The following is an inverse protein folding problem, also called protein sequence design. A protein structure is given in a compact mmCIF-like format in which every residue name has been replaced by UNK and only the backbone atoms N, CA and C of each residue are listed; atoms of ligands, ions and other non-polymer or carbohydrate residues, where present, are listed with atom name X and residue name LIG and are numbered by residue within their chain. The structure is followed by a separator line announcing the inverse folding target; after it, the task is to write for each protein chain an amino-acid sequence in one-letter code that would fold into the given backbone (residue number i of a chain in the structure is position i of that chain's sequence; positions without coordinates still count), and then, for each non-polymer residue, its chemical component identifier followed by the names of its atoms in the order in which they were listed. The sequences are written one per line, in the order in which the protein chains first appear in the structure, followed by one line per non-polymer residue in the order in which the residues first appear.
data_IF_966496200620
#
_entry.id   IF_966496200620
#
_cell.length_a   1.000
_cell.length_b   1.000
_cell.length_c   1.000
_cell.angle_alpha   90.00
_cell.angle_beta   90.00
_cell.angle_gamma   90.00
#
_symmetry.space_group_name_H-M   'P 1'
#
loop_
_entity.id
_entity.type
_entity.pdbx_description
1 polymer ?
#
# COMPACT_ATOMS: atom_id res chain seq x y z
N UNK A 1 -16.65 16.96 -19.47
CA UNK A 1 -16.75 15.75 -18.35
C UNK A 1 -15.31 15.83 -18.13
N UNK A 2 -14.05 15.77 -19.54
CA UNK A 2 -12.70 15.75 -19.31
C UNK A 2 -12.08 17.05 -18.31
N UNK A 3 -12.79 18.20 -18.54
CA UNK A 3 -12.12 18.84 -17.11
C UNK A 3 -12.56 18.75 -15.82
N UNK A 4 -13.85 18.65 -15.85
CA UNK A 4 -14.31 17.66 -14.12
C UNK A 4 -13.13 16.36 -13.90
N UNK A 5 -13.31 16.06 -14.83
CA UNK A 5 -12.00 14.71 -14.32
C UNK A 5 -11.13 15.20 -13.91
N UNK A 6 -10.20 16.17 -15.10
CA UNK A 6 -9.14 16.78 -14.79
C UNK A 6 -8.94 17.47 -13.05
N UNK A 7 -10.07 18.14 -12.93
CA UNK A 7 -10.24 18.75 -11.53
C UNK A 7 -10.02 17.74 -10.48
N UNK A 8 -11.28 16.49 -10.45
CA UNK A 8 -10.95 15.87 -9.76
C UNK A 8 -9.47 14.88 -9.04
N UNK A 9 -9.30 14.17 -10.35
CA UNK A 9 -7.83 13.92 -10.66
C UNK A 9 -6.66 14.32 -9.87
N UNK A 10 -6.52 15.90 -10.23
CA UNK A 10 -5.61 16.69 -9.70
C UNK A 10 -5.76 17.01 -8.01
N UNK A 11 -7.00 17.15 -7.44
CA UNK A 11 -7.92 16.91 -6.21
C UNK A 11 -7.19 15.87 -5.41
N UNK A 12 -7.54 14.99 -5.79
CA UNK A 12 -7.38 13.21 -5.45
C UNK A 12 -5.49 12.54 -5.61
N UNK A 13 -4.88 13.57 -6.26
CA UNK A 13 -3.69 13.34 -6.57
C UNK A 13 -2.64 14.09 -5.50
N UNK A 14 -3.66 15.25 -5.35
CA UNK A 14 -2.75 16.34 -4.56
C UNK A 14 -2.97 15.33 -2.50
N UNK A 15 -4.04 14.65 -2.26
CA UNK A 15 -4.61 14.82 -0.96
C UNK A 15 -3.68 13.23 -1.10
N UNK A 16 -3.29 12.64 -1.94
CA UNK A 16 -2.40 11.45 -1.90
C UNK A 16 -0.79 11.47 -1.68
N UNK A 17 -0.14 12.65 -2.34
CA UNK A 17 1.28 12.92 -2.49
C UNK A 17 1.48 14.61 -1.73
N UNK A 18 0.90 15.38 -1.45
CA UNK A 18 1.35 16.97 -1.18
C UNK A 18 1.65 16.42 0.25
N UNK A 19 2.54 17.48 0.49
CA UNK A 19 3.08 17.91 2.36
C UNK A 19 2.17 19.05 2.76
N UNK A 20 1.33 19.83 1.98
CA UNK A 20 0.65 20.96 2.12
C UNK A 20 -0.88 20.99 3.33
N UNK A 21 -0.47 21.30 4.35
CA UNK A 21 -1.38 21.34 5.49
C UNK A 21 -2.89 20.96 4.69
N UNK A 22 -3.12 21.97 3.85
CA UNK A 22 -4.54 21.86 3.24
C UNK A 22 -5.38 20.72 2.79
N UNK A 23 -3.96 19.83 2.47
CA UNK A 23 -4.81 18.50 1.94
C UNK A 23 -4.74 17.40 3.19
N UNK A 24 -4.38 17.77 4.37
CA UNK A 24 -4.11 16.66 5.09
C UNK A 24 -5.20 15.86 5.91
N UNK A 25 -6.40 16.94 5.99
CA UNK A 25 -7.59 16.41 6.76
C UNK A 25 -8.04 15.36 5.54
N UNK A 26 -8.32 15.82 4.28
CA UNK A 26 -8.86 15.33 2.98
C UNK A 26 -7.79 13.72 2.41
N UNK A 27 -6.80 14.03 3.16
CA UNK A 27 -5.98 12.88 2.89
C UNK A 27 -5.98 11.96 4.29
N UNK A 28 -6.36 12.46 5.44
CA UNK A 28 -6.19 11.74 6.84
C UNK A 28 -7.82 10.83 5.99
N UNK A 29 -9.38 11.42 6.04
CA UNK A 29 -10.45 10.89 5.50
C UNK A 29 -10.51 9.69 4.48
N UNK A 30 -10.02 10.22 3.13
CA UNK A 30 -9.85 9.06 2.70
C UNK A 30 -8.65 8.07 2.77
N UNK A 31 -7.91 8.17 3.69
CA UNK A 31 -6.91 6.76 3.96
C UNK A 31 -7.70 5.93 5.48
N UNK A 32 -8.99 7.14 6.12
CA UNK A 32 -9.82 6.40 7.62
C UNK A 32 -10.54 5.52 6.94
N UNK A 33 -11.35 6.38 5.86
CA UNK A 33 -12.24 5.33 4.67
C UNK A 33 -11.74 3.85 4.38
N UNK A 34 -10.53 3.82 3.40
CA UNK A 34 -10.41 2.90 2.85
C UNK A 34 -10.03 1.95 4.16
N UNK A 35 -8.91 2.38 5.41
CA UNK A 35 -8.91 1.18 6.65
C UNK A 35 -9.79 0.87 7.16
N UNK A 36 -11.01 1.42 7.19
CA UNK A 36 -11.94 0.92 7.57
C UNK A 36 -12.72 0.02 6.89
N UNK A 37 -12.59 0.12 5.78
CA UNK A 37 -13.54 -0.92 4.98
C UNK A 37 -12.04 -2.31 5.24
N UNK A 38 -11.26 -2.17 5.28
CA UNK A 38 -10.15 -3.11 5.32
C UNK A 38 -10.47 -3.62 6.55
N UNK A 39 -10.94 -3.07 7.48
CA UNK A 39 -10.96 -3.81 8.83
C UNK A 39 -12.46 -5.11 8.76
N UNK A 40 -13.61 -4.08 8.25
CA UNK A 40 -14.71 -4.44 8.04
C UNK A 40 -14.70 -6.31 6.97
N UNK A 41 -13.77 -5.95 6.25
CA UNK A 41 -13.65 -6.95 5.29
C UNK A 41 -12.68 -8.06 5.28
N UNK A 42 -11.45 -7.96 6.35
CA UNK A 42 -10.67 -9.08 6.25
C UNK A 42 -10.13 -9.18 7.86
N UNK A 43 -9.33 -10.10 7.74
CA UNK A 43 -9.39 -10.58 9.59
C UNK A 43 -8.51 -9.84 10.25
N UNK A 44 -8.51 -9.00 10.97
CA UNK A 44 -7.32 -8.36 11.78
C UNK A 44 -6.73 -9.27 12.69
N UNK A 45 -5.62 -9.21 12.65
CA UNK A 45 -4.45 -9.46 13.87
C UNK A 45 -4.12 -8.87 14.54
N UNK A 46 -3.40 -9.07 15.85
CA UNK A 46 -2.64 -8.35 16.41
C UNK A 46 -1.28 -9.11 16.50
N UNK A 47 -0.92 -8.47 17.80
CA UNK A 47 0.89 -9.36 17.70
C UNK A 47 0.96 -10.91 18.24
N UNK A 48 -0.21 -11.04 18.90
CA UNK A 48 -0.77 -12.18 19.74
C UNK A 48 -1.39 -13.00 18.77
N UNK A 49 -2.35 -12.90 18.11
CA UNK A 49 -3.08 -13.33 17.42
C UNK A 49 -2.33 -13.86 16.06
N UNK A 50 -1.36 -13.25 15.34
CA UNK A 50 -0.77 -13.48 14.39
C UNK A 50 -0.21 -15.16 14.15
N UNK A 51 -0.52 -15.76 15.21
CA UNK A 51 0.51 -17.04 14.88
C UNK A 51 -1.05 -17.91 14.60
N UNK A 52 -2.23 -17.37 14.43
CA UNK A 52 -3.32 -18.16 14.13
C UNK A 52 -3.49 -17.94 12.46
N UNK A 53 -2.65 -17.33 11.70
CA UNK A 53 -2.38 -16.96 10.11
C UNK A 53 -2.31 -18.41 9.66
N UNK A 54 -1.61 -19.14 9.66
CA UNK A 54 -0.90 -20.41 9.18
C UNK A 54 0.32 -19.83 8.73
N UNK A 55 0.83 -20.96 8.25
CA UNK A 55 2.19 -20.92 7.52
C UNK A 55 2.27 -21.16 6.05
N UNK A 56 3.41 -20.11 5.63
CA UNK A 56 3.43 -19.97 3.94
C UNK A 56 2.39 -19.86 3.30
N UNK A 57 1.69 -18.40 4.01
CA UNK A 57 0.88 -18.43 3.47
C UNK A 57 1.46 -16.89 2.18
N UNK A 58 1.62 -17.25 0.87
CA UNK A 58 2.15 -16.36 -0.40
C UNK A 58 1.14 -15.23 -0.17
N UNK A 59 1.61 -13.49 -0.56
CA UNK A 59 0.50 -12.88 -0.58
C UNK A 59 1.39 -11.23 -0.03
N UNK A 60 0.20 -10.30 -0.19
CA UNK A 60 0.50 -9.05 -0.13
C UNK A 60 -0.37 -8.80 1.41
N UNK A 61 0.53 -8.15 2.25
CA UNK A 61 -0.01 -7.80 3.70
C UNK A 61 -0.22 -6.29 4.15
N UNK A 62 -0.74 -5.85 5.08
CA UNK A 62 -0.61 -4.52 5.71
C UNK A 62 -0.40 -4.80 7.00
N UNK A 63 0.38 -3.85 7.26
CA UNK A 63 0.60 -3.67 8.77
C UNK A 63 0.38 -2.02 9.32
N UNK A 64 -0.69 -1.62 10.40
CA UNK A 64 -1.41 -0.04 10.41
C UNK A 64 -1.16 -0.06 11.80
N UNK A 65 -1.71 1.10 12.49
CA UNK A 65 -1.82 1.32 13.78
C UNK A 65 -3.28 2.53 13.76
N UNK A 66 -3.66 2.79 15.03
CA UNK A 66 -5.09 3.05 14.83
C UNK A 66 -4.43 4.20 16.64
N UNK A 67 -4.73 5.50 16.03
CA UNK A 67 -4.76 6.78 17.34
C UNK A 67 -6.05 6.36 18.63
N UNK A 68 -5.93 6.56 19.24
CA UNK A 68 -7.14 6.44 20.43
C UNK A 68 -8.50 7.03 20.21
N UNK A 69 -8.28 7.71 19.51
CA UNK A 69 -9.66 8.26 18.52
C UNK A 69 -10.44 7.37 17.06
N UNK A 70 -9.95 5.93 17.31
CA UNK A 70 -9.23 4.94 15.90
C UNK A 70 -9.44 5.93 14.60
N UNK A 71 -8.67 6.59 14.13
CA UNK A 71 -8.18 7.40 13.59
C UNK A 71 -6.83 7.04 12.71
N UNK A 72 -6.43 6.26 11.64
CA UNK A 72 -5.07 5.92 11.01
C UNK A 72 -4.02 6.49 11.16
N UNK A 73 -2.99 6.23 12.30
CA UNK A 73 -1.86 6.85 12.51
C UNK A 73 -0.86 6.69 11.06
N UNK A 74 -0.86 5.20 11.18
CA UNK A 74 -0.05 4.67 9.98
C UNK A 74 -0.39 3.72 8.84
N UNK A 75 0.40 3.51 7.61
CA UNK A 75 -0.15 1.95 6.85
C UNK A 75 1.78 1.75 6.52
N UNK A 76 1.73 0.24 6.51
CA UNK A 76 2.83 0.06 5.58
C UNK A 76 2.22 -1.23 5.05
N UNK A 77 2.26 -1.02 3.62
CA UNK A 77 1.93 -2.33 2.70
C UNK A 77 3.64 -3.28 2.26
N UNK A 78 3.42 -4.79 2.06
CA UNK A 78 4.15 -5.57 2.03
C UNK A 78 4.16 -6.66 1.67
N UNK A 79 5.06 -7.65 0.41
CA UNK A 79 4.68 -8.94 0.11
C UNK A 79 5.49 -9.75 0.34
N UNK A 80 5.24 -11.00 0.56
CA UNK A 80 6.16 -12.44 1.39
C UNK A 80 5.77 -13.37 0.58
N UNK A 81 6.52 -14.24 -0.14
CA UNK A 81 6.10 -15.70 -0.10
C UNK A 81 5.69 -16.63 1.32
N UNK A 82 5.80 -16.12 2.53
CA UNK A 82 5.96 -16.40 3.60
C UNK A 82 5.61 -15.03 4.89
N UNK A 83 4.01 -14.69 5.02
CA UNK A 83 3.51 -13.80 5.53
C UNK A 83 3.43 -13.89 7.14
N UNK A 84 3.41 -14.79 7.73
CA UNK A 84 3.55 -15.19 9.21
C UNK A 84 5.37 -14.72 9.82
N UNK A 85 6.14 -15.34 9.11
CA UNK A 85 7.66 -14.76 8.84
C UNK A 85 8.11 -13.97 8.81
N UNK A 86 7.48 -13.27 7.81
CA UNK A 86 7.75 -11.65 7.68
C UNK A 86 7.33 -10.68 8.68
N UNK A 87 6.02 -10.92 9.20
CA UNK A 87 5.39 -10.11 10.30
C UNK A 87 5.75 -10.16 11.80
N UNK A 88 6.22 -12.01 11.82
CA UNK A 88 7.56 -12.36 12.98
C UNK A 88 8.84 -11.50 13.10
N UNK A 89 9.12 -11.08 11.83
CA UNK A 89 10.62 -10.67 11.42
C UNK A 89 10.01 -8.78 11.69
N UNK A 90 8.97 -8.53 11.42
CA UNK A 90 8.60 -7.02 12.04
C UNK A 90 8.63 -6.79 13.21
N UNK A 91 8.13 -7.54 13.76
CA UNK A 91 8.02 -7.60 15.68
C UNK A 91 8.97 -7.85 15.84
N UNK A 92 10.27 -8.74 15.78
CA UNK A 92 11.48 -8.81 16.60
C UNK A 92 12.30 -8.02 16.37
N UNK A 93 12.10 -7.06 14.92
CA UNK A 93 13.13 -5.90 14.27
C UNK A 93 12.16 -4.23 15.19
N UNK A 94 11.33 -4.89 15.65
CA UNK A 94 10.55 -3.35 16.43
C UNK A 94 11.16 -3.76 17.66
N UNK A 95 10.99 -4.89 18.58
CA UNK A 95 11.26 -5.44 20.07
C UNK A 95 12.95 -4.55 20.10
N UNK A 96 13.57 -5.56 19.07
CA UNK A 96 15.62 -5.45 19.23
C UNK A 96 15.72 -4.09 18.99
N UNK A 97 15.19 -2.82 18.41
CA UNK A 97 14.68 -1.59 17.95
C UNK A 97 15.88 -1.53 17.01
N UNK A 98 15.83 -2.17 15.75
CA UNK A 98 16.78 -2.07 14.49
C UNK A 98 16.30 -1.03 13.73
N UNK A 99 17.17 -0.56 12.70
CA UNK A 99 17.10 0.55 12.00
C UNK A 99 15.85 0.18 10.66
N UNK A 100 15.71 -1.16 10.33
CA UNK A 100 14.32 -1.56 9.48
C UNK A 100 13.22 -1.40 9.84
N UNK A 101 12.98 -1.11 11.12
CA UNK A 101 11.74 -0.91 11.79
C UNK A 101 11.49 0.48 12.95
N UNK A 102 12.66 1.37 12.50
CA UNK A 102 12.78 2.60 12.74
C UNK A 102 11.59 3.17 12.38
N UNK A 103 11.35 3.29 11.41
CA UNK A 103 9.99 4.68 10.73
C UNK A 103 8.78 3.48 11.49
N UNK A 104 8.32 2.37 11.45
CA UNK A 104 7.18 2.45 12.02
C UNK A 104 7.31 2.67 13.18
N UNK A 105 8.47 2.37 14.12
CA UNK A 105 8.23 3.02 15.52
C UNK A 105 8.45 4.30 15.70
N UNK A 106 9.03 5.21 14.65
CA UNK A 106 8.52 7.01 14.37
C UNK A 106 6.97 7.06 14.50
N UNK A 107 6.36 6.36 14.06
CA UNK A 107 5.08 6.32 13.58
C UNK A 107 4.42 5.95 15.35
N UNK A 108 4.74 4.77 15.67
CA UNK A 108 3.66 3.87 16.62
C UNK A 108 5.09 3.53 17.44
N UNK A 109 4.72 3.94 18.93
CA UNK A 109 6.04 3.58 20.08
C UNK A 109 5.88 2.26 20.64
N UNK A 110 4.45 1.77 20.73
CA UNK A 110 3.98 0.51 21.22
C UNK A 110 3.52 -0.27 20.27
N UNK A 111 4.35 -1.89 20.77
CA UNK A 111 4.49 -2.62 19.45
C UNK A 111 2.99 -3.20 19.41
N UNK A 112 1.93 -2.98 20.80
CA UNK A 112 0.80 -4.10 20.97
C UNK A 112 -0.50 -2.99 20.34
N UNK A 113 -0.01 -1.57 19.88
CA UNK A 113 -1.05 -1.35 18.81
C UNK A 113 -0.57 -1.48 17.45
N UNK A 114 0.07 -2.19 16.95
CA UNK A 114 0.12 -2.82 15.72
C UNK A 114 -1.42 -3.74 15.22
N UNK A 115 -0.97 -3.57 14.41
CA UNK A 115 -2.11 -4.67 13.85
C UNK A 115 -2.04 -5.26 12.29
N UNK A 116 -2.18 -6.44 12.11
CA UNK A 116 -1.90 -6.75 11.15
C UNK A 116 -3.17 -7.57 10.09
N UNK A 117 -3.01 -7.26 8.83
CA UNK A 117 -4.10 -8.28 7.97
C UNK A 117 -3.75 -8.71 6.72
N UNK A 118 -4.04 -10.08 6.26
CA UNK A 118 -3.21 -10.46 4.31
C UNK A 118 -4.89 -8.99 3.73
N UNK A 119 -4.03 -9.06 2.70
CA UNK A 119 -5.23 -7.97 1.43
C UNK A 119 -4.82 -9.02 0.35
N UNK A 120 -4.21 -9.98 0.23
CA UNK A 120 -4.62 -10.40 -0.85
C UNK A 120 -3.25 -11.85 -0.82
N UNK A 121 -4.06 -13.20 -1.01
CA UNK A 121 -3.53 -14.03 -1.24
C UNK A 121 -2.86 -14.17 -2.73
N UNK A 122 -1.70 -14.40 -2.98
CA UNK A 122 -0.86 -14.48 -4.46
C UNK A 122 0.02 -15.61 -4.27
N UNK A 123 0.04 -16.17 -5.39
CA UNK A 123 1.44 -17.68 -5.40
C UNK A 123 2.68 -17.05 -5.79
N UNK A 124 2.12 -16.20 -7.38
CA UNK A 124 2.62 -15.80 -8.53
C UNK A 124 3.87 -14.47 -7.96
N UNK A 125 5.14 -14.75 -7.87
CA UNK A 125 5.95 -13.71 -7.84
C UNK A 125 5.40 -12.06 -8.13
N UNK A 126 5.03 -12.31 -9.51
CA UNK A 126 4.88 -10.66 -10.34
C UNK A 126 3.50 -10.30 -9.99
N UNK A 127 2.69 -10.98 -9.98
CA UNK A 127 1.06 -10.37 -9.76
C UNK A 127 1.07 -10.05 -8.14
N UNK A 128 2.21 -10.77 -7.02
CA UNK A 128 2.07 -10.38 -6.34
C UNK A 128 2.79 -9.03 -5.95
N UNK A 129 3.84 -8.60 -6.42
CA UNK A 129 4.50 -7.14 -6.80
C UNK A 129 3.74 -6.16 -6.86
N UNK A 130 2.57 -6.92 -8.35
CA UNK A 130 1.75 -5.82 -8.77
C UNK A 130 0.55 -5.21 -8.05
N UNK A 131 0.07 -6.23 -7.34
CA UNK A 131 -0.89 -6.19 -5.90
C UNK A 131 -0.31 -5.29 -5.15
N UNK A 132 1.09 -5.62 -4.32
CA UNK A 132 1.69 -4.65 -3.56
C UNK A 132 1.86 -3.17 -3.61
N UNK A 133 2.13 -3.19 -4.88
CA UNK A 133 2.12 -1.76 -5.73
C UNK A 133 0.92 -1.13 -5.50
N UNK A 134 -0.35 -2.02 -6.33
CA UNK A 134 -1.80 -1.47 -6.16
C UNK A 134 -2.41 -1.08 -4.88
N UNK A 135 -1.91 -1.90 -3.75
CA UNK A 135 -2.81 -1.61 -2.39
C UNK A 135 -1.63 -0.20 -1.71
N UNK A 136 -0.34 0.16 -2.17
CA UNK A 136 0.24 0.95 -1.98
C UNK A 136 -0.44 2.50 -2.38
N UNK A 137 -0.48 2.24 -3.43
CA UNK A 137 -1.52 3.29 -3.77
C UNK A 137 -3.32 3.43 -3.74
N UNK A 138 -3.57 2.71 -2.95
CA UNK A 138 -4.53 2.35 -2.35
C UNK A 138 -4.60 3.48 -0.90
N UNK A 139 -3.45 3.03 -0.05
CA UNK A 139 -3.07 3.71 1.23
C UNK A 139 -2.42 4.72 0.88
N UNK A 140 -1.72 5.33 -0.35
CA UNK A 140 -1.15 6.58 -0.68
C UNK A 140 -1.51 7.75 0.04
N UNK A 141 -0.56 8.10 1.18
CA UNK A 141 -0.33 9.51 1.92
C UNK A 141 0.87 10.09 2.41
N UNK A 142 1.67 11.13 2.49
CA UNK A 142 2.44 11.73 2.98
C UNK A 142 2.34 11.58 4.52
N UNK A 143 1.25 11.36 4.92
CA UNK A 143 0.81 11.62 6.58
C UNK A 143 0.71 10.40 7.15
N UNK A 144 -0.20 9.52 6.49
CA UNK A 144 -0.02 7.77 7.26
C UNK A 144 0.86 6.85 6.75
N UNK A 145 0.96 6.67 5.30
CA UNK A 145 2.22 5.47 4.75
C UNK A 145 3.22 6.00 4.52
N UNK A 146 4.23 5.05 5.28
CA UNK A 146 5.47 4.58 5.64
C UNK A 146 6.40 3.95 4.18
N UNK A 147 5.78 3.49 3.55
CA UNK A 147 6.44 2.82 2.30
C UNK A 147 7.17 3.63 1.46
N UNK A 148 8.33 3.56 1.55
CA UNK A 148 9.52 4.33 0.74
C UNK A 148 9.85 4.81 -0.69
N UNK A 149 9.11 3.08 -1.18
CA UNK A 149 9.16 2.97 -2.57
C UNK A 149 7.56 2.72 -3.09
N UNK A 150 6.97 2.71 -4.24
CA UNK A 150 6.01 2.33 -5.22
C UNK A 150 5.75 1.17 -5.67
N UNK A 151 6.65 1.15 -6.47
CA UNK A 151 6.89 -0.50 -6.53
C UNK A 151 8.61 -1.41 -6.23
N UNK A 152 8.16 -2.34 -6.57
CA UNK A 152 9.62 -3.07 -6.40
C UNK A 152 10.68 -3.40 -7.82
N UNK A 153 11.92 -3.56 -7.51
CA UNK A 153 12.58 -3.52 -8.40
C UNK A 153 12.47 -5.02 -9.15
N UNK A 154 11.75 -5.98 -8.55
CA UNK A 154 11.71 -7.29 -9.22
C UNK A 154 10.68 -7.26 -9.88
N UNK A 155 9.38 -6.34 -9.99
CA UNK A 155 8.32 -6.37 -10.80
C UNK A 155 8.49 -6.29 -12.55
N UNK A 156 8.03 -6.91 -13.20
CA UNK A 156 8.11 -7.34 -14.82
C UNK A 156 6.39 -6.44 -15.29
N UNK A 157 7.05 -6.50 -16.26
CA UNK A 157 6.05 -6.12 -17.46
C UNK A 157 5.63 -7.46 -17.87
N UNK A 158 4.99 -7.58 -18.85
CA UNK A 158 3.75 -8.85 -18.97
C UNK A 158 5.06 -9.18 -20.20
N UNK A 159 5.96 -8.71 -20.65
CA UNK A 159 7.15 -9.78 -20.77
C UNK A 159 7.99 -9.66 -20.76
N UNK A 160 7.99 -9.88 -19.09
CA UNK A 160 9.57 -10.41 -18.35
C UNK A 160 10.43 -8.97 -18.11
N UNK A 161 9.85 -7.84 -18.47
CA UNK A 161 11.57 -6.88 -18.54
C UNK A 161 11.01 -6.10 -17.06
N UNK A 162 12.11 -5.37 -16.54
CA UNK A 162 11.57 -4.65 -15.44
C UNK A 162 10.78 -3.52 -15.67
N UNK A 163 10.41 -3.30 -14.72
CA UNK A 163 9.61 -1.91 -14.59
C UNK A 163 10.47 -0.24 -14.37
N UNK A 164 10.22 0.71 -15.27
CA UNK A 164 10.78 2.20 -14.78
C UNK A 164 10.07 2.92 -14.15
N UNK A 165 8.94 2.86 -14.27
CA UNK A 165 8.34 3.84 -13.69
C UNK A 165 6.63 3.29 -12.97
N UNK A 166 5.79 3.74 -12.00
CA UNK A 166 4.54 3.31 -11.92
C UNK A 166 3.69 4.48 -11.50
N UNK A 167 2.32 4.96 -11.88
CA UNK A 167 1.61 5.95 -11.70
C UNK A 167 0.37 5.98 -12.16
N UNK A 168 -0.48 6.90 -10.71
CA UNK A 168 -2.08 6.91 -10.66
C UNK A 168 -2.42 7.89 -11.90
N UNK A 169 -3.30 7.60 -12.93
CA UNK A 169 -3.81 8.08 -13.82
C UNK A 169 -5.68 8.13 -13.75
N UNK A 170 -6.47 8.48 -15.06
CA UNK A 170 -7.52 8.25 -15.10
C UNK A 170 -7.94 7.92 -16.51
N UNK A 171 -9.07 7.02 -16.91
CA UNK A 171 -9.47 7.22 -17.68
C UNK A 171 -10.27 8.52 -18.15
N UNK A 172 -9.87 9.33 -19.58
CA UNK A 172 -10.51 10.49 -19.95
C UNK A 172 -12.12 9.92 -20.80
N UNK A 173 -11.95 9.06 -21.24
CA UNK A 173 -13.07 8.85 -22.30
C UNK A 173 -14.13 7.91 -21.36
N UNK A 174 -13.70 7.17 -20.69
CA UNK A 174 -15.11 6.63 -19.73
C UNK A 174 -16.07 7.41 -19.23
N UNK A 175 -17.01 7.04 -18.67
CA UNK A 175 -18.47 7.66 -18.86
C UNK A 175 -18.43 7.97 -16.86
N UNK A 176 -17.79 7.26 -15.93
CA UNK A 176 -17.43 6.97 -14.96
C UNK A 176 -15.93 7.85 -14.63
N UNK A 177 -15.85 8.80 -13.47
CA UNK A 177 -14.28 8.99 -12.77
C UNK A 177 -13.81 7.53 -12.53
N UNK A 178 -13.29 6.49 -13.33
CA UNK A 178 -12.06 5.66 -12.81
C UNK A 178 -10.68 5.77 -12.29
N UNK A 179 -10.08 5.54 -11.44
CA UNK A 179 -8.60 5.82 -11.28
C UNK A 179 -7.98 4.42 -11.83
N UNK A 180 -6.70 4.98 -12.49
CA UNK A 180 -5.85 3.12 -12.78
C UNK A 180 -4.77 3.80 -12.51
N UNK A 181 -3.97 2.40 -12.35
CA UNK A 181 -2.39 2.64 -11.67
C UNK A 181 -2.16 1.63 -12.70
N UNK A 182 -0.75 2.18 -13.41
CA UNK A 182 0.10 1.60 -14.80
C UNK A 182 1.10 1.81 -14.41
N UNK A 183 2.12 0.57 -14.55
CA UNK A 183 3.42 0.61 -15.22
C UNK A 183 4.14 0.64 -16.36
N UNK A 184 5.17 1.53 -16.33
CA UNK A 184 5.52 1.58 -17.82
C UNK A 184 7.11 0.37 -18.02
N UNK A 185 6.99 -0.42 -19.35
CA UNK A 185 8.20 -1.10 -19.03
C UNK A 185 9.82 -0.21 -19.19
N UNK A 186 10.86 -1.06 -18.83
CA UNK A 186 12.11 -0.29 -18.37
C UNK A 186 12.82 -0.67 -20.16
N UNK A 187 12.44 -1.44 -20.60
CA UNK A 187 13.03 -1.80 -21.58
C UNK A 187 12.61 -0.56 -22.90
N UNK A 188 13.42 0.02 -24.06
CA UNK A 188 12.89 1.41 -24.36
C UNK A 188 12.08 0.66 -25.96
N UNK A 189 12.47 -0.46 -26.30
CA UNK A 189 11.84 -1.66 -27.33
C UNK A 189 10.77 -1.81 -26.82
N UNK A 190 10.98 -2.69 -25.70
CA UNK A 190 9.43 -3.06 -25.03
C UNK A 190 7.93 -2.05 -25.36
N UNK A 191 8.30 -0.76 -24.65
CA UNK A 191 7.07 0.25 -24.82
C UNK A 191 5.56 -0.15 -23.64
N UNK A 192 5.92 -1.63 -23.14
CA UNK A 192 4.45 -1.83 -22.99
C UNK A 192 3.48 -0.96 -21.59
N UNK A 193 2.48 -0.88 -21.27
CA UNK A 193 2.49 0.10 -20.77
C UNK A 193 1.13 -0.82 -20.13
N UNK A 194 1.23 -1.56 -19.02
CA UNK A 194 0.50 -2.69 -18.42
C UNK A 194 -0.46 -1.83 -17.02
N UNK A 195 -1.56 -2.56 -16.62
CA UNK A 195 -2.16 -2.22 -16.03
C UNK A 195 -1.80 -3.01 -14.71
N UNK A 196 -1.84 -1.93 -13.25
CA UNK A 196 -1.69 -2.71 -12.40
C UNK A 196 -3.26 -2.62 -10.91
N UNK A 197 -3.36 -4.02 -11.09
CA UNK A 197 -5.04 -4.05 -10.33
C UNK A 197 -4.93 -5.03 -9.47
#
# INVERSE_FOLDING_TARGET
MSLEFKRKYKYIYKAKVSRDEKYKQASLEYCNKVILEVIKTHTIYDVETIKELGNEIQGVYLIFSLNKKGELKFTYVGESIDILKRWKKHIYNFNIKNKESAKIRKKESKIENLRFTVLKIEPDQNARLKKETYYIYHFKSWYTNINKKYANRKMRCDFGHGVARTYLTYDKNAAKFRLYIYGICRNKICKNKFLID
#
